data_IF_215277093225
#
_entry.id   IF_215277093225
#
_cell.length_a   1.000
_cell.length_b   1.000
_cell.length_c   1.000
_cell.angle_alpha   90.00
_cell.angle_beta   90.00
_cell.angle_gamma   90.00
#
_symmetry.space_group_name_H-M   'P 1'
#
loop_
_entity.id
_entity.type
_entity.pdbx_description
1 polymer ?
#
# COMPACT_ATOMS: atom_id res chain seq x y z
N UNK A 1 -10.14 9.89 2.22
CA UNK A 1 -10.30 8.54 1.42
C UNK A 1 -9.00 7.55 1.03
N UNK A 2 -8.32 8.23 0.37
CA UNK A 2 -6.88 8.03 -0.06
C UNK A 2 -5.93 6.99 1.73
N UNK A 3 -6.00 7.60 2.46
CA UNK A 3 -5.60 7.16 3.85
C UNK A 3 -6.33 5.78 3.96
N UNK A 4 -7.61 5.87 4.37
CA UNK A 4 -8.13 4.29 4.72
C UNK A 4 -8.04 3.37 3.93
N UNK A 5 -7.99 3.83 2.65
CA UNK A 5 -7.98 2.49 1.46
C UNK A 5 -6.28 1.98 1.88
N UNK A 6 -5.39 2.75 2.27
CA UNK A 6 -4.33 2.61 2.36
C UNK A 6 -4.08 1.88 3.70
N UNK A 7 -4.82 1.76 4.89
CA UNK A 7 -4.56 1.28 6.13
C UNK A 7 -5.15 -0.27 5.30
N UNK A 8 -6.27 -0.40 4.53
CA UNK A 8 -6.72 -1.49 4.59
C UNK A 8 -6.10 -2.01 3.69
N UNK A 9 -5.06 -1.57 2.78
CA UNK A 9 -4.30 -2.59 2.11
C UNK A 9 -3.66 -3.27 2.70
N UNK A 10 -2.64 -2.49 3.74
CA UNK A 10 -1.77 -3.04 4.94
C UNK A 10 -1.96 -3.86 5.68
N UNK A 11 -3.47 -4.15 6.27
CA UNK A 11 -4.51 -4.83 6.90
C UNK A 11 -4.14 -5.92 6.38
N UNK A 12 -4.65 -6.31 4.71
CA UNK A 12 -4.36 -7.17 3.99
C UNK A 12 -3.04 -7.98 3.26
N UNK A 13 -1.98 -6.78 3.49
CA UNK A 13 -0.41 -7.48 3.31
C UNK A 13 -0.20 -8.01 4.63
N UNK A 14 -0.48 -7.57 5.90
CA UNK A 14 -0.37 -8.51 6.80
C UNK A 14 -1.00 -9.67 7.19
N UNK A 15 -2.02 -9.96 6.98
CA UNK A 15 -3.09 -11.24 6.45
C UNK A 15 -2.41 -12.20 5.39
N UNK A 16 -1.93 -11.80 4.40
CA UNK A 16 -1.17 -12.40 3.16
C UNK A 16 -0.49 -13.26 3.45
N UNK A 17 1.03 -12.03 4.36
CA UNK A 17 2.33 -12.95 4.58
C UNK A 17 1.92 -13.66 6.04
N UNK A 18 1.05 -13.33 6.81
CA UNK A 18 0.71 -14.42 8.15
C UNK A 18 -0.10 -16.15 7.42
N UNK A 19 -0.57 -15.56 6.42
CA UNK A 19 -1.09 -17.33 5.58
C UNK A 19 0.40 -17.78 4.94
N UNK A 20 1.04 -16.91 4.48
CA UNK A 20 2.05 -17.61 3.65
C UNK A 20 3.07 -18.39 4.53
N UNK A 21 3.29 -17.52 5.87
CA UNK A 21 3.83 -18.04 6.70
C UNK A 21 3.57 -19.84 7.43
N UNK A 22 2.18 -19.38 7.94
CA UNK A 22 1.13 -20.63 8.04
C UNK A 22 2.20 -21.90 7.11
N UNK A 23 1.86 -21.15 5.83
CA UNK A 23 1.73 -22.89 4.57
C UNK A 23 3.20 -23.04 4.72
N UNK A 24 4.61 -22.00 4.97
CA UNK A 24 5.30 -22.77 5.18
C UNK A 24 6.10 -23.08 5.98
N UNK A 25 5.26 -23.07 7.39
CA UNK A 25 5.55 -24.06 8.73
C UNK A 25 5.26 -25.47 8.31
N UNK A 26 3.66 -25.57 7.85
CA UNK A 26 3.52 -26.91 7.39
C UNK A 26 3.84 -27.84 6.56
N UNK A 27 4.47 -27.05 5.64
CA UNK A 27 5.65 -27.70 4.68
C UNK A 27 6.65 -28.32 5.62
N UNK A 28 7.21 -27.56 6.20
CA UNK A 28 8.43 -27.85 7.29
C UNK A 28 8.00 -28.89 7.86
N UNK A 29 7.08 -29.13 8.74
CA UNK A 29 6.68 -30.64 9.29
C UNK A 29 6.87 -31.43 8.77
N UNK A 30 5.93 -31.67 7.54
CA UNK A 30 5.46 -32.56 6.71
C UNK A 30 7.37 -33.24 6.06
N UNK A 31 8.10 -31.97 6.01
CA UNK A 31 9.53 -32.24 5.50
C UNK A 31 10.52 -32.70 6.98
N UNK A 32 10.48 -32.18 8.11
CA UNK A 32 10.97 -32.90 9.05
C UNK A 32 10.69 -34.53 9.93
N UNK A 33 9.26 -34.57 8.94
CA UNK A 33 9.06 -36.10 9.65
C UNK A 33 8.84 -36.99 8.79
N UNK A 34 9.20 -36.48 7.13
CA UNK A 34 9.81 -37.83 6.02
C UNK A 34 11.17 -37.97 6.45
N UNK A 35 12.30 -37.27 6.87
CA UNK A 35 13.42 -37.15 7.36
C UNK A 35 14.03 -38.55 8.48
N UNK A 36 12.99 -38.07 9.20
CA UNK A 36 13.41 -39.34 10.58
C UNK A 36 13.20 -41.10 9.96
N UNK A 37 14.99 -41.45 10.31
CA UNK A 37 14.66 -43.04 9.66
C UNK A 37 13.95 -44.13 9.98
N UNK A 38 13.72 -44.85 8.88
CA UNK A 38 12.59 -46.13 9.20
C UNK A 38 13.09 -47.15 9.83
N UNK A 39 14.37 -47.40 10.96
CA UNK A 39 14.82 -48.00 11.41
C UNK A 39 14.15 -48.65 13.42
N UNK A 40 13.16 -48.14 13.46
CA UNK A 40 12.38 -48.33 15.17
C UNK A 40 10.93 -48.21 14.77
N UNK A 41 10.17 -48.33 13.63
CA UNK A 41 9.09 -48.04 14.20
C UNK A 41 8.31 -49.17 13.71
N UNK A 42 7.04 -49.85 14.32
CA UNK A 42 6.45 -51.03 15.10
C UNK A 42 5.05 -50.90 14.08
N UNK A 43 5.34 -50.84 13.28
CA UNK A 43 4.23 -51.77 12.45
C UNK A 43 2.99 -51.91 11.75
N UNK A 44 2.13 -51.46 12.85
CA UNK A 44 0.75 -51.33 12.24
C UNK A 44 0.15 -50.53 13.24
N UNK A 45 0.17 -49.46 14.14
CA UNK A 45 -0.54 -48.57 15.15
C UNK A 45 0.19 -47.08 14.47
N UNK A 46 1.06 -47.09 13.98
CA UNK A 46 1.52 -45.42 13.50
C UNK A 46 1.06 -45.72 11.47
N UNK A 47 0.76 -46.24 10.98
CA UNK A 47 0.00 -46.04 9.72
C UNK A 47 -1.02 -45.74 9.46
N UNK A 48 -2.11 -45.56 10.85
CA UNK A 48 -3.50 -45.31 10.75
C UNK A 48 -3.34 -43.77 11.82
N UNK A 49 -2.18 -43.58 12.81
CA UNK A 49 -2.11 -42.25 12.86
C UNK A 49 -1.04 -41.25 11.90
N UNK A 50 0.01 -41.84 10.64
CA UNK A 50 0.27 -41.56 9.92
C UNK A 50 -0.78 -41.01 8.91
N UNK A 51 -1.39 -41.81 8.36
CA UNK A 51 -2.65 -41.58 7.52
C UNK A 51 -3.70 -40.11 7.81
N UNK A 52 -4.19 -40.09 9.19
CA UNK A 52 -4.52 -39.13 9.89
C UNK A 52 -4.21 -38.01 9.91
N UNK A 53 -2.75 -38.37 10.17
CA UNK A 53 -2.17 -36.95 10.43
C UNK A 53 -1.70 -36.38 8.82
N UNK A 54 -1.18 -37.22 7.95
CA UNK A 54 -1.75 -36.83 5.88
C UNK A 54 -2.75 -36.42 6.14
N UNK A 55 -3.98 -36.79 6.12
CA UNK A 55 -5.17 -36.54 6.15
C UNK A 55 -5.35 -34.84 6.94
N UNK A 56 -5.15 -34.83 7.73
CA UNK A 56 -5.11 -33.20 8.86
C UNK A 56 -3.90 -31.92 7.93
N UNK A 57 -2.92 -32.70 7.35
CA UNK A 57 -2.12 -31.87 6.79
C UNK A 57 -2.32 -31.03 5.56
N UNK A 58 -3.42 -32.47 4.62
CA UNK A 58 -3.95 -31.80 3.19
C UNK A 58 -4.81 -31.16 3.53
N UNK A 59 -5.73 -31.19 4.65
CA UNK A 59 -6.72 -30.17 4.78
C UNK A 59 -6.65 -28.89 5.40
N UNK A 60 -5.92 -29.37 6.25
CA UNK A 60 -4.76 -27.63 6.90
C UNK A 60 -4.42 -26.59 5.65
N UNK A 61 -3.82 -27.22 5.04
CA UNK A 61 -3.18 -26.97 3.44
C UNK A 61 -4.37 -26.18 2.96
N UNK A 62 -5.50 -27.05 2.57
CA UNK A 62 -6.41 -26.51 1.39
C UNK A 62 -6.92 -25.73 2.08
N UNK A 63 -7.05 -25.34 3.38
CA UNK A 63 -8.04 -24.42 4.22
C UNK A 63 -6.89 -22.84 4.17
N UNK A 64 -5.74 -23.03 4.50
CA UNK A 64 -4.56 -21.63 4.10
C UNK A 64 -4.41 -21.32 2.40
N UNK A 65 -5.15 -22.23 1.74
CA UNK A 65 -4.64 -21.61 0.27
C UNK A 65 -6.11 -21.10 -0.01
N UNK A 66 -7.06 -21.72 0.83
CA UNK A 66 -9.27 -20.86 0.50
C UNK A 66 -8.19 -19.60 0.86
N UNK A 67 -8.32 -19.43 2.46
CA UNK A 67 -8.00 -18.14 2.64
C UNK A 67 -7.26 -17.41 1.81
N UNK A 68 -6.03 -17.83 1.42
CA UNK A 68 -4.97 -16.68 0.92
C UNK A 68 -5.37 -16.46 -0.73
N UNK A 69 -6.63 -17.36 -1.27
CA UNK A 69 -7.04 -16.92 -2.46
C UNK A 69 -8.01 -15.92 -2.14
N UNK A 70 -8.61 -15.67 -0.84
CA UNK A 70 -10.24 -15.21 -0.68
C UNK A 70 -8.88 -13.75 -0.23
N UNK A 71 -8.18 -13.97 0.59
CA UNK A 71 -6.93 -12.49 0.76
C UNK A 71 -6.47 -11.72 -0.24
N UNK A 72 -6.24 -12.24 -1.50
CA UNK A 72 -5.91 -12.30 -2.58
C UNK A 72 -6.99 -11.45 -3.57
N UNK A 73 -8.03 -11.84 -3.24
CA UNK A 73 -9.24 -11.43 -4.43
C UNK A 73 -9.54 -10.34 -3.80
N UNK A 74 -9.58 -9.98 -2.12
CA UNK A 74 -9.90 -8.89 -1.49
C UNK A 74 -8.70 -7.75 -1.80
N UNK A 75 -7.44 -8.48 -1.86
CA UNK A 75 -6.48 -7.27 -2.51
C UNK A 75 -6.81 -6.73 -3.83
N UNK A 76 -6.83 -7.36 -4.64
CA UNK A 76 -7.22 -7.17 -6.37
C UNK A 76 -8.16 -5.82 -6.13
N UNK A 77 -9.42 -6.30 -5.39
CA UNK A 77 -10.21 -4.90 -5.68
C UNK A 77 -9.65 -4.10 -4.72
N UNK A 78 -8.98 -4.14 -3.47
CA UNK A 78 -8.66 -2.72 -2.81
C UNK A 78 -7.48 -1.77 -3.61
N UNK A 79 -6.97 -2.64 -4.01
CA UNK A 79 -5.73 -2.22 -5.02
C UNK A 79 -6.62 -1.48 -6.01
N UNK A 80 -7.39 -1.65 -6.78
CA UNK A 80 -7.82 -0.29 -7.88
C UNK A 80 -8.50 0.79 -7.14
N UNK A 81 -9.58 0.67 -5.90
CA UNK A 81 -9.70 1.70 -5.34
C UNK A 81 -8.64 2.37 -4.70
N UNK A 82 -7.44 1.79 -4.01
CA UNK A 82 -6.26 2.62 -3.70
C UNK A 82 -6.16 3.83 -5.03
N UNK A 83 -5.61 3.24 -5.89
CA UNK A 83 -5.23 3.59 -7.15
C UNK A 83 -6.13 4.88 -7.78
N UNK A 84 -7.45 5.13 -7.45
CA UNK A 84 -8.22 5.74 -7.91
C UNK A 84 -8.47 6.88 -6.95
N UNK A 85 -8.25 6.36 -5.41
CA UNK A 85 -8.15 7.37 -4.24
C UNK A 85 -7.01 8.23 -4.52
N UNK A 86 -5.32 7.65 -4.86
CA UNK A 86 -4.89 8.09 -4.55
C UNK A 86 -4.03 9.26 -6.54
N UNK A 87 -4.93 8.73 -6.64
CA UNK A 87 -5.11 9.42 -8.51
C UNK A 87 -5.88 11.03 -7.93
N UNK A 88 -7.14 10.83 -7.80
CA UNK A 88 -7.43 11.97 -6.96
C UNK A 88 -6.72 12.33 -5.48
N UNK A 89 -6.15 12.18 -4.42
CA UNK A 89 -5.21 12.85 -4.01
C UNK A 89 -4.44 13.70 -4.63
N UNK A 90 -3.65 12.79 -5.79
CA UNK A 90 -2.26 13.67 -6.50
C UNK A 90 -2.90 15.02 -7.28
N UNK A 91 -3.92 14.50 -8.05
CA UNK A 91 -4.57 15.50 -8.77
C UNK A 91 -5.03 17.08 -7.94
N UNK A 92 -5.73 16.90 -6.80
CA UNK A 92 -6.57 17.79 -5.87
C UNK A 92 -4.56 18.39 -5.16
N UNK A 93 -3.89 18.09 -5.04
CA UNK A 93 -2.27 18.46 -4.37
C UNK A 93 -1.73 19.40 -5.33
N UNK A 94 -1.63 18.43 -7.07
CA UNK A 94 -1.36 19.74 -8.12
C UNK A 94 -2.15 20.87 -8.31
N UNK A 95 -3.54 20.97 -8.13
CA UNK A 95 -4.34 21.76 -8.44
C UNK A 95 -4.50 23.24 -7.30
N UNK A 96 -3.98 22.84 -6.14
CA UNK A 96 -3.26 23.55 -4.48
C UNK A 96 -2.51 24.39 -4.87
N UNK A 97 -1.53 23.82 -5.26
CA UNK A 97 0.27 23.95 -5.62
C UNK A 97 0.15 25.08 -7.02
N UNK A 98 -0.62 24.61 -7.82
CA UNK A 98 -0.98 25.66 -9.17
C UNK A 98 -2.01 26.77 -8.53
N UNK A 99 -2.65 26.63 -7.55
CA UNK A 99 -3.49 27.59 -7.10
C UNK A 99 -2.25 28.68 -6.21
N UNK A 100 -1.37 28.09 -5.43
CA UNK A 100 -0.90 29.00 -4.68
C UNK A 100 0.36 29.85 -5.50
N UNK A 101 0.88 28.85 -6.59
CA UNK A 101 1.93 29.74 -7.27
C UNK A 101 1.38 31.07 -8.22
N UNK A 102 -0.29 30.28 -8.74
CA UNK A 102 -1.07 31.75 -9.35
C UNK A 102 -1.20 32.73 -8.64
N UNK A 103 -1.49 32.34 -7.12
CA UNK A 103 -1.50 33.95 -5.98
C UNK A 103 -0.59 34.55 -5.98
N UNK A 104 0.72 33.54 -5.58
CA UNK A 104 2.02 34.54 -5.85
C UNK A 104 2.47 35.12 -6.87
N UNK A 105 2.52 34.88 -8.03
CA UNK A 105 2.81 35.64 -9.40
C UNK A 105 1.86 36.56 -9.14
N UNK A 106 0.67 36.63 -9.03
CA UNK A 106 -0.47 37.76 -9.00
C UNK A 106 0.37 39.08 -7.98
N UNK A 107 0.41 38.60 -6.75
CA UNK A 107 0.63 39.73 -5.75
C UNK A 107 2.72 40.33 -6.22
N UNK A 108 3.18 39.24 -6.63
CA UNK A 108 4.14 39.92 -7.36
C UNK A 108 4.20 41.11 -8.04
N UNK A 109 3.28 40.48 -9.32
CA UNK A 109 2.88 41.22 -10.61
C UNK A 109 1.99 42.68 -10.03
N UNK A 110 1.20 42.63 -8.87
CA UNK A 110 0.53 43.83 -8.27
C UNK A 110 1.81 44.85 -7.94
N UNK A 111 3.01 44.07 -6.75
CA UNK A 111 3.93 44.80 -6.17
C UNK A 111 4.65 45.68 -7.70
N UNK A 112 5.34 44.83 -8.47
CA UNK A 112 5.78 45.59 -9.63
C UNK A 112 4.98 46.60 -10.27
N UNK A 113 4.25 46.14 -10.49
CA UNK A 113 3.05 47.24 -11.51
C UNK A 113 3.28 48.98 -10.23
N UNK A 114 2.80 48.42 -9.10
CA UNK A 114 2.73 49.54 -7.87
C UNK A 114 4.38 50.37 -7.92
N UNK A 115 5.07 49.71 -8.28
CA UNK A 115 6.93 49.99 -8.16
C UNK A 115 6.58 50.95 -9.33
N UNK A 116 6.40 50.33 -10.30
CA UNK A 116 6.90 51.29 -11.94
C UNK A 116 5.99 52.56 -11.66
N UNK A 117 4.75 52.36 -11.32
CA UNK A 117 3.48 53.85 -11.31
C UNK A 117 4.69 54.58 -10.23
N UNK A 118 4.69 54.61 -9.38
CA UNK A 118 5.65 55.47 -8.14
C UNK A 118 6.71 55.79 -9.06
N UNK A 119 7.88 54.75 -9.85
CA UNK A 119 9.10 55.89 -10.45
C UNK A 119 8.45 56.21 -11.38
N UNK A 120 7.55 56.27 -12.27
CA UNK A 120 6.50 57.16 -13.26
C UNK A 120 5.92 58.49 -12.33
N UNK A 121 5.40 58.66 -11.17
CA UNK A 121 4.71 59.68 -10.43
C UNK A 121 6.42 60.53 -10.08
N UNK A 122 7.47 59.46 -9.44
CA UNK A 122 8.43 60.87 -8.75
C UNK A 122 9.31 61.45 -10.54
N UNK A 123 9.56 60.88 -11.39
CA UNK A 123 9.97 61.63 -12.41
C UNK A 123 9.24 62.34 -13.00
N UNK A 124 7.63 62.48 -12.79
CA UNK A 124 7.15 63.63 -13.56
C UNK A 124 7.14 64.42 -12.22
N UNK A 125 7.17 64.27 -11.36
CA UNK A 125 7.37 65.75 -10.38
C UNK A 125 8.95 66.15 -10.28
N UNK A 126 9.87 65.27 -10.63
CA UNK A 126 11.36 65.79 -10.96
C UNK A 126 11.36 66.81 -12.05
N UNK A 127 10.69 66.36 -13.47
CA UNK A 127 10.34 67.26 -14.75
C UNK A 127 9.26 68.30 -15.19
N UNK A 128 8.66 68.72 -13.49
CA UNK A 128 7.63 69.86 -13.03
C UNK A 128 8.37 70.65 -12.26
N UNK A 129 9.40 70.50 -11.50
CA UNK A 129 10.24 71.44 -10.84
C UNK A 129 11.52 72.14 -11.57
N UNK A 130 11.69 71.90 -12.76
CA UNK A 130 12.69 72.53 -13.40
C UNK A 130 11.88 73.52 -14.23
#
# INVERSE_FOLDING_TARGET
>A
MYRSEAARMQALLVDERRLRAELRQIEEVRFAARDVPDSRLQGYREIGADLTWQGWIGRSKANLHADLARVLGRKGQVSNLLRRAYGKYLAATELLQDQDRAYGQRSMKQQHDLLEELGRLKRAQETAGD
#
